data_IF_627092543047
#
_entry.id   IF_627092543047
#
_cell.length_a   1.000
_cell.length_b   1.000
_cell.length_c   1.000
_cell.angle_alpha   90.00
_cell.angle_beta   90.00
_cell.angle_gamma   90.00
#
_symmetry.space_group_name_H-M   'P 1'
#
loop_
_entity.id
_entity.type
_entity.pdbx_description
1 polymer ?
#
# COMPACT_ATOMS: atom_id res chain seq x y z
N UNK A 1 19.21 0.98 10.74
CA UNK A 1 20.02 2.01 9.90
C UNK A 1 19.22 2.75 9.34
N UNK A 2 19.67 4.16 9.62
CA UNK A 2 18.74 5.78 9.11
C UNK A 2 18.31 5.63 7.42
N UNK A 3 17.25 5.79 7.46
CA UNK A 3 17.13 6.09 5.73
C UNK A 3 17.58 6.61 4.61
N UNK A 4 18.72 7.66 5.80
CA UNK A 4 19.31 8.35 5.13
C UNK A 4 21.16 7.53 4.64
N UNK A 5 20.99 6.55 5.48
CA UNK A 5 22.51 5.96 5.30
C UNK A 5 22.52 4.86 4.24
N UNK A 6 20.80 4.73 3.77
CA UNK A 6 20.67 3.77 2.25
C UNK A 6 21.61 4.42 1.15
N UNK A 7 22.09 4.30 0.26
CA UNK A 7 22.52 4.05 -0.94
C UNK A 7 21.58 4.46 -2.41
N UNK A 8 20.66 5.47 -2.34
CA UNK A 8 19.27 5.38 -3.12
C UNK A 8 20.09 5.99 -4.05
N UNK A 9 19.15 5.60 -5.35
CA UNK A 9 19.28 6.19 -6.57
C UNK A 9 18.17 7.36 -7.15
N UNK A 10 18.27 8.53 -7.66
CA UNK A 10 17.27 8.98 -7.83
C UNK A 10 16.03 8.23 -8.92
N UNK A 11 16.72 7.66 -10.07
CA UNK A 11 15.51 6.38 -10.51
C UNK A 11 15.92 4.91 -10.35
N UNK A 12 14.67 3.98 -10.27
CA UNK A 12 15.19 3.05 -10.45
C UNK A 12 14.48 2.33 -11.52
N UNK A 13 14.99 1.32 -12.50
CA UNK A 13 14.30 0.88 -14.01
C UNK A 13 13.86 -0.44 -13.61
N UNK A 14 13.66 -1.15 -14.13
CA UNK A 14 13.45 -2.83 -14.19
C UNK A 14 14.43 -3.10 -15.34
N UNK A 15 14.62 -2.68 -16.15
CA UNK A 15 15.55 -3.34 -17.38
C UNK A 15 17.34 -3.28 -16.59
N UNK A 16 17.15 -1.99 -15.59
CA UNK A 16 18.29 -2.12 -15.42
C UNK A 16 18.87 -2.74 -13.78
N UNK A 17 17.77 -2.42 -12.86
CA UNK A 17 17.53 -2.56 -11.40
C UNK A 17 16.66 -3.39 -11.19
N UNK A 18 17.37 -4.22 -9.90
CA UNK A 18 16.01 -4.61 -9.11
C UNK A 18 15.25 -3.76 -8.01
N UNK A 19 14.07 -3.31 -8.06
CA UNK A 19 13.61 -2.18 -7.67
C UNK A 19 13.12 -2.86 -6.11
N UNK A 20 12.87 -4.14 -6.12
CA UNK A 20 12.19 -4.72 -4.95
C UNK A 20 13.90 -4.73 -4.02
N UNK A 21 14.56 -5.94 -4.19
CA UNK A 21 15.70 -5.85 -3.56
C UNK A 21 16.87 -4.71 -3.19
N UNK A 22 16.76 -3.57 -4.36
CA UNK A 22 17.61 -2.38 -4.53
C UNK A 22 17.05 -0.88 -3.24
N UNK A 23 15.25 -0.97 -3.50
CA UNK A 23 15.01 0.18 -3.31
C UNK A 23 13.44 -0.19 -2.18
N UNK A 24 13.25 -1.13 -2.70
CA UNK A 24 11.82 -1.15 -1.30
C UNK A 24 12.08 -1.90 -0.43
N UNK A 25 13.11 -3.19 -0.23
CA UNK A 25 13.85 -3.36 0.57
C UNK A 25 14.10 -3.00 1.93
N UNK A 26 15.34 -2.42 1.25
CA UNK A 26 15.83 -1.21 1.91
C UNK A 26 15.51 -0.08 2.69
N UNK A 27 14.18 0.44 2.17
CA UNK A 27 13.62 1.61 2.88
C UNK A 27 12.48 0.66 3.84
N UNK A 28 11.64 -0.03 3.50
CA UNK A 28 10.47 -0.83 4.39
C UNK A 28 11.57 -1.42 5.91
N UNK A 29 12.40 -1.67 5.46
CA UNK A 29 13.65 -2.48 6.68
C UNK A 29 14.17 -1.50 7.60
N UNK A 30 14.16 0.19 7.10
CA UNK A 30 14.61 1.05 7.68
C UNK A 30 13.30 2.24 8.39
N UNK A 31 12.37 1.79 7.74
CA UNK A 31 10.89 2.74 8.09
C UNK A 31 10.21 2.33 9.33
N UNK A 32 9.48 3.25 10.13
CA UNK A 32 8.27 3.24 11.08
C UNK A 32 7.52 3.65 10.75
N UNK A 33 7.33 4.13 9.49
CA UNK A 33 5.97 4.63 8.85
C UNK A 33 6.07 4.10 7.11
N UNK A 34 4.81 3.68 6.67
CA UNK A 34 4.68 3.57 5.07
C UNK A 34 3.57 3.97 4.57
N UNK A 35 3.57 5.05 4.27
CA UNK A 35 2.51 5.63 3.48
C UNK A 35 2.20 5.21 2.04
N UNK A 36 1.46 4.44 1.48
CA UNK A 36 1.10 4.21 0.14
C UNK A 36 -0.14 4.47 -0.52
N UNK A 37 -0.17 4.91 -1.64
CA UNK A 37 -1.38 5.54 -2.97
C UNK A 37 -0.68 4.18 -3.92
N UNK A 38 -2.40 3.30 -4.00
CA UNK A 38 -1.99 2.68 -5.04
C UNK A 38 -3.64 2.59 -5.88
N UNK A 39 -3.58 2.34 -7.07
CA UNK A 39 -5.03 2.22 -7.79
C UNK A 39 -5.73 0.79 -7.70
N UNK A 40 -5.48 -0.20 -7.33
CA UNK A 40 -5.33 -1.82 -6.93
C UNK A 40 -4.65 -2.24 -5.98
N UNK A 41 -5.27 -2.41 -4.86
CA UNK A 41 -4.92 -3.66 -3.68
C UNK A 41 -4.94 -4.96 -3.90
N UNK A 42 -4.32 -5.59 -4.30
CA UNK A 42 -3.77 -7.27 -3.66
C UNK A 42 -3.55 -7.73 -2.64
N UNK A 43 -4.23 -8.64 -2.44
CA UNK A 43 -3.69 -9.71 -0.68
C UNK A 43 -2.15 -9.58 -0.84
N UNK A 44 -1.81 -10.03 -1.94
CA UNK A 44 -0.53 -10.73 -2.06
C UNK A 44 0.27 -9.20 -1.80
N UNK A 45 0.22 -8.40 -2.62
CA UNK A 45 0.85 -7.22 -2.27
C UNK A 45 0.96 -6.99 -0.47
N UNK A 46 -0.20 -6.62 -0.10
CA UNK A 46 -0.21 -6.75 1.56
C UNK A 46 0.26 -7.47 2.39
N UNK A 47 0.55 -8.51 1.72
CA UNK A 47 0.84 -9.67 2.61
C UNK A 47 2.34 -9.77 2.42
N UNK A 48 3.02 -8.99 1.24
CA UNK A 48 4.23 -9.16 1.48
C UNK A 48 5.05 -8.20 1.69
N UNK A 49 4.07 -6.88 1.84
CA UNK A 49 4.49 -5.44 2.61
C UNK A 49 4.55 -6.23 4.41
N UNK A 50 3.35 -6.44 5.09
CA UNK A 50 3.30 -7.20 5.81
C UNK A 50 4.54 -8.52 6.24
N UNK A 51 4.85 -9.19 5.74
CA UNK A 51 5.91 -10.18 5.97
C UNK A 51 7.07 -9.85 5.27
N UNK A 52 7.76 -9.26 4.57
CA UNK A 52 9.05 -8.70 4.14
C UNK A 52 9.66 -8.39 5.19
N UNK A 53 9.11 -7.52 6.19
CA UNK A 53 9.97 -7.32 7.38
C UNK A 53 9.77 -7.62 8.58
N UNK A 54 10.97 -7.02 9.73
CA UNK A 54 10.67 -7.74 10.88
C UNK A 54 10.09 -5.99 11.65
N UNK A 55 10.07 -5.00 11.29
CA UNK A 55 9.52 -3.90 12.02
C UNK A 55 7.95 -4.05 11.61
N UNK A 56 7.73 -4.80 10.51
CA UNK A 56 6.27 -5.01 10.95
C UNK A 56 5.86 -6.31 11.59
N UNK A 57 6.38 -6.95 11.69
CA UNK A 57 6.25 -8.61 12.25
C UNK A 57 6.24 -7.99 13.86
N UNK A 58 7.04 -7.10 14.15
CA UNK A 58 8.01 -6.84 15.47
C UNK A 58 6.43 -5.46 16.56
N UNK A 59 5.85 -4.76 15.38
CA UNK A 59 4.76 -4.34 16.23
C UNK A 59 5.63 -2.86 16.17
N UNK A 60 6.49 -2.30 15.51
CA UNK A 60 7.49 -1.27 15.55
C UNK A 60 7.41 -0.20 13.89
N UNK A 61 6.37 -1.02 13.19
CA UNK A 61 6.36 0.30 12.20
C UNK A 61 4.70 -0.18 11.81
N UNK A 62 3.70 0.90 10.84
CA UNK A 62 2.70 1.42 10.80
C UNK A 62 2.49 1.25 8.97
N UNK A 63 1.75 0.77 8.20
CA UNK A 63 0.95 1.01 6.53
C UNK A 63 -0.62 1.98 7.08
N UNK A 64 0.00 3.19 5.95
CA UNK A 64 -1.06 3.66 5.63
C UNK A 64 -1.57 3.80 4.21
N UNK A 65 -2.60 3.06 3.66
CA UNK A 65 -2.58 2.37 2.41
C UNK A 65 -3.56 3.30 2.02
N UNK A 66 -3.92 4.18 0.74
CA UNK A 66 -5.11 4.38 0.15
C UNK A 66 -4.89 3.50 -1.21
N UNK A 67 -5.75 3.09 -1.46
CA UNK A 67 -6.13 2.11 -3.00
C UNK A 67 -7.59 2.78 -3.67
N UNK A 68 -8.10 2.20 -4.87
CA UNK A 68 -9.27 2.36 -5.63
C UNK A 68 -9.81 1.18 -5.25
N UNK A 69 -11.80 2.06 -5.09
CA UNK A 69 -12.92 1.11 -4.75
C UNK A 69 -12.68 -0.11 -5.62
N UNK A 70 -11.75 -0.54 -6.92
CA UNK A 70 -12.15 -1.67 -7.69
C UNK A 70 -11.23 -2.79 -7.42
N UNK A 71 -11.86 -3.89 -7.00
CA UNK A 71 -10.97 -5.45 -6.82
C UNK A 71 -11.10 -6.52 -7.55
N UNK A 72 -10.12 -7.55 -7.38
CA UNK A 72 -10.46 -8.74 -7.77
C UNK A 72 -11.47 -9.55 -6.58
N UNK A 73 -12.44 -10.47 -7.53
CA UNK A 73 -13.70 -11.27 -6.10
C UNK A 73 -12.14 -11.77 -5.18
N UNK A 74 -11.21 -12.29 -5.65
CA UNK A 74 -10.58 -13.23 -4.53
C UNK A 74 -10.31 -12.43 -3.37
N UNK A 75 -9.48 -11.17 -4.20
CA UNK A 75 -8.97 -10.17 -2.78
C UNK A 75 -9.71 -9.44 -2.16
N UNK A 76 -11.23 -8.88 -2.78
CA UNK A 76 -12.16 -8.85 -2.01
C UNK A 76 -12.31 -9.24 -1.19
N UNK A 77 -12.80 -10.58 -1.28
CA UNK A 77 -13.73 -11.48 -0.43
C UNK A 77 -12.13 -11.97 0.87
N UNK A 78 -11.46 -11.88 0.48
CA UNK A 78 -10.47 -12.13 1.87
C UNK A 78 -9.59 -10.85 2.30
N UNK A 79 -10.05 -9.67 1.74
CA UNK A 79 -10.06 -8.37 2.30
C UNK A 79 -11.15 -8.11 3.47
N UNK A 80 -12.13 -8.32 3.12
CA UNK A 80 -13.33 -8.07 4.06
C UNK A 80 -12.94 -9.12 5.28
N UNK A 81 -13.17 -10.43 4.79
CA UNK A 81 -12.36 -11.73 5.59
C UNK A 81 -11.79 -10.77 6.88
N UNK A 82 -10.53 -10.07 6.39
CA UNK A 82 -9.76 -9.24 7.50
C UNK A 82 -9.96 -8.61 8.17
N UNK A 83 -10.91 -7.69 7.56
CA UNK A 83 -11.21 -6.61 8.31
C UNK A 83 -12.54 -6.29 8.73
N UNK A 84 -13.50 -7.69 8.63
CA UNK A 84 -14.66 -7.93 9.71
C UNK A 84 -14.63 -8.25 11.00
N UNK A 85 -15.21 -7.29 11.84
CA UNK A 85 -15.32 -7.03 13.32
C UNK A 85 -16.13 -8.53 13.75
N UNK A 86 -16.83 -9.01 13.04
CA UNK A 86 -17.78 -10.36 13.61
C UNK A 86 -17.40 -11.91 12.62
N UNK A 87 -15.84 -11.91 12.95
CA UNK A 87 -15.60 -13.18 12.56
C UNK A 87 -15.67 -14.80 13.76
N UNK A 88 -16.73 -15.47 12.83
CA UNK A 88 -17.33 -16.83 13.39
C UNK A 88 -15.98 -17.38 13.69
N UNK A 89 -16.00 -18.35 14.86
CA UNK A 89 -15.24 -19.35 15.35
C UNK A 89 -15.25 -20.72 13.69
N UNK A 90 -15.85 -20.38 12.71
CA UNK A 90 -15.88 -21.61 11.88
C UNK A 90 -15.34 -20.85 10.35
N UNK A 91 -15.24 -20.01 10.63
CA UNK A 91 -14.10 -19.25 9.79
C UNK A 91 -12.87 -19.09 10.28
N UNK A 92 -12.78 -19.41 11.11
CA UNK A 92 -11.55 -19.52 11.60
C UNK A 92 -10.87 -21.24 11.27
N UNK A 93 -11.54 -22.09 11.72
CA UNK A 93 -11.25 -23.32 10.89
C UNK A 93 -10.39 -23.33 9.67
N UNK A 94 -10.98 -22.54 8.56
CA UNK A 94 -10.53 -22.65 7.43
C UNK A 94 -8.75 -21.88 6.87
N UNK A 95 -9.25 -21.17 7.63
CA UNK A 95 -8.11 -19.55 7.92
C UNK A 95 -7.00 -19.90 8.36
N UNK A 96 -7.33 -20.89 9.60
CA UNK A 96 -6.29 -21.30 10.61
C UNK A 96 -5.53 -22.10 10.16
N UNK A 97 -5.17 -22.72 8.92
CA UNK A 97 -4.48 -23.53 8.03
C UNK A 97 -3.43 -22.71 7.23
N UNK A 98 -3.55 -21.49 7.66
CA UNK A 98 -2.87 -20.48 6.84
C UNK A 98 -1.72 -19.43 7.42
N UNK A 99 -0.89 -19.73 7.78
CA UNK A 99 0.11 -19.54 8.88
C UNK A 99 0.19 -17.95 8.36
N UNK A 100 0.78 -17.94 7.32
CA UNK A 100 0.77 -16.35 6.53
C UNK A 100 -0.52 -15.01 6.85
N UNK A 101 -1.73 -15.81 6.47
CA UNK A 101 -3.28 -15.07 6.60
C UNK A 101 -3.01 -14.71 8.25
N UNK A 102 -2.85 -15.52 9.29
CA UNK A 102 -3.06 -15.29 10.59
C UNK A 102 -2.33 -14.39 11.04
N UNK A 103 -1.25 -13.84 10.56
CA UNK A 103 -0.02 -13.07 10.82
C UNK A 103 -0.63 -11.69 10.13
N UNK A 104 -0.79 -11.65 9.17
CA UNK A 104 -1.54 -10.89 8.36
C UNK A 104 -2.96 -10.46 9.22
N UNK A 105 -3.76 -10.64 9.79
CA UNK A 105 -4.65 -10.67 10.75
C UNK A 105 -3.91 -9.80 12.02
N UNK A 106 -3.24 -10.32 12.65
CA UNK A 106 -2.59 -10.21 13.89
C UNK A 106 -2.01 -8.69 13.30
N UNK A 107 -1.56 -8.26 12.70
CA UNK A 107 -0.79 -7.12 11.96
C UNK A 107 -1.95 -6.05 12.14
N UNK A 108 -3.45 -6.06 11.20
CA UNK A 108 -4.36 -6.03 11.20
C UNK A 108 -5.03 -5.36 12.26
N UNK A 109 -5.67 -6.17 13.29
CA UNK A 109 -5.71 -6.15 14.72
C UNK A 109 -4.86 -5.14 15.77
N UNK A 110 -3.74 -5.45 15.39
CA UNK A 110 -3.14 -3.94 15.93
C UNK A 110 -2.78 -3.03 15.87
N UNK A 111 -3.40 -2.50 14.65
CA UNK A 111 -3.33 -1.27 14.39
C UNK A 111 -2.53 -1.11 13.23
N UNK A 112 -1.73 -1.63 13.16
CA UNK A 112 -0.52 -1.55 12.11
C UNK A 112 -0.69 -1.31 10.63
N UNK A 113 -1.94 -1.55 9.89
CA UNK A 113 -2.04 -1.98 8.63
C UNK A 113 -3.29 -0.83 8.81
N UNK A 114 -3.44 0.64 8.12
CA UNK A 114 -4.85 1.11 8.04
C UNK A 114 -5.30 0.99 6.58
N UNK A 115 -6.27 0.47 6.29
CA UNK A 115 -6.92 0.55 4.55
C UNK A 115 -8.04 1.88 4.37
N UNK A 116 -7.89 2.51 3.54
CA UNK A 116 -8.52 3.91 2.79
C UNK A 116 -9.00 3.23 1.48
N UNK A 117 -10.20 3.77 0.91
CA UNK A 117 -10.78 3.23 -0.48
C UNK A 117 -11.15 4.56 -0.59
N UNK A 118 -10.46 5.12 -1.52
CA UNK A 118 -10.39 6.13 -2.91
C UNK A 118 -11.45 6.17 -3.75
N UNK A 119 -12.96 7.05 -3.61
CA UNK A 119 -13.80 7.05 -4.76
C UNK A 119 -13.47 8.37 -5.96
N UNK A 120 -13.02 8.20 -6.70
CA UNK A 120 -13.71 9.96 -7.58
C UNK A 120 -15.35 9.93 -7.75
N UNK A 121 -15.57 11.44 -7.59
CA UNK A 121 -16.49 11.65 -7.45
C UNK A 121 -17.45 12.80 -7.84
N UNK A 122 -16.44 12.75 -8.79
CA UNK A 122 -17.15 14.07 -10.00
C UNK A 122 -17.34 13.82 -11.54
N UNK A 123 -17.46 15.05 -12.08
CA UNK A 123 -18.04 15.04 -13.69
C UNK A 123 -16.38 15.10 -13.98
N UNK A 124 -15.49 15.65 -13.42
CA UNK A 124 -14.02 16.05 -13.81
C UNK A 124 -13.31 14.60 -13.91
N UNK A 125 -13.46 13.93 -12.71
CA UNK A 125 -12.50 12.86 -12.26
C UNK A 125 -13.80 11.58 -12.31
N UNK A 126 -14.03 11.26 -13.49
CA UNK A 126 -14.96 9.83 -12.84
C UNK A 126 -14.89 8.38 -13.20
N UNK A 127 -13.52 8.30 -13.77
CA UNK A 127 -13.16 6.71 -13.41
C UNK A 127 -12.52 6.44 -13.10
N UNK A 128 -11.54 6.22 -12.64
CA UNK A 128 -10.44 5.46 -11.36
C UNK A 128 -9.33 6.33 -10.71
N UNK A 129 -9.20 5.83 -9.63
CA UNK A 129 -8.18 6.36 -8.50
C UNK A 129 -6.88 5.71 -9.11
N UNK A 130 -5.88 6.75 -9.85
CA UNK A 130 -4.71 5.96 -10.49
C UNK A 130 -3.70 6.24 -9.84
N UNK A 131 -3.62 7.44 -8.80
CA UNK A 131 -2.29 8.07 -8.03
C UNK A 131 -1.30 7.19 -7.14
N UNK A 132 -0.08 6.94 -7.71
CA UNK A 132 0.79 5.76 -7.19
C UNK A 132 1.96 6.88 -6.89
N UNK A 133 2.00 6.38 -5.35
CA UNK A 133 2.99 7.38 -4.21
C UNK A 133 3.03 6.28 -3.58
N UNK A 134 4.36 6.50 -2.94
CA UNK A 134 4.95 5.95 -1.66
C UNK A 134 5.90 6.49 -0.68
N UNK A 135 5.19 6.56 0.96
CA UNK A 135 5.92 7.88 1.43
C UNK A 135 7.23 6.59 2.80
N UNK A 136 7.70 6.67 2.49
CA UNK A 136 8.76 5.90 3.88
C UNK A 136 9.21 7.28 4.97
N UNK A 137 9.05 6.58 6.22
CA UNK A 137 9.75 7.69 7.44
C UNK A 137 10.37 6.65 8.25
N UNK A 138 11.34 7.09 8.86
CA UNK A 138 12.05 6.19 9.72
C UNK A 138 12.05 7.41 11.06
N UNK A 139 12.78 6.83 12.22
CA UNK A 139 12.96 7.21 13.29
C UNK A 139 13.09 8.29 13.56
N UNK A 140 14.21 9.74 12.82
CA UNK A 140 14.78 10.32 12.92
C UNK A 140 13.81 11.11 12.15
N UNK A 141 13.25 10.97 11.74
CA UNK A 141 11.91 11.94 10.73
C UNK A 141 12.75 11.80 9.38
N UNK A 142 13.55 11.34 8.77
CA UNK A 142 13.98 11.22 7.77
C UNK A 142 13.15 10.63 6.60
N UNK A 143 12.86 11.25 5.41
CA UNK A 143 11.80 10.55 4.33
C UNK A 143 11.78 10.51 2.75
N UNK A 144 12.14 9.59 2.49
CA UNK A 144 12.31 9.16 1.18
C UNK A 144 10.22 8.49 0.29
N UNK A 145 10.37 9.67 -0.59
CA UNK A 145 9.52 9.73 -1.20
C UNK A 145 9.42 8.84 -2.68
N UNK A 146 8.26 8.56 -2.90
CA UNK A 146 8.87 7.45 -4.29
C UNK A 146 7.32 7.88 -5.02
N UNK A 147 7.51 8.03 -6.78
CA UNK A 147 6.39 8.17 -7.77
C UNK A 147 6.60 7.18 -8.93
N UNK A 148 5.68 6.22 -9.22
CA UNK A 148 6.17 5.21 -10.47
C UNK A 148 5.04 4.45 -11.06
N UNK A 149 5.35 3.81 -11.63
CA UNK A 149 4.69 2.74 -12.30
C UNK A 149 4.84 1.68 -11.39
N UNK A 150 5.13 1.41 -10.31
CA UNK A 150 5.40 0.28 -9.50
C UNK A 150 4.39 -0.29 -8.72
N UNK A 151 3.87 -1.49 -9.37
CA UNK A 151 2.82 -1.77 -8.46
C UNK A 151 3.37 -3.12 -7.21
N UNK A 152 4.33 -3.48 -7.29
CA UNK A 152 5.06 -4.23 -6.25
C UNK A 152 5.68 -4.10 -5.20
N UNK A 153 5.95 -4.18 -4.09
CA UNK A 153 6.82 -4.85 -3.26
C UNK A 153 7.39 -6.36 -3.14
N UNK A 154 6.96 -7.38 -4.10
CA UNK A 154 6.32 -8.71 -4.35
C UNK A 154 7.64 -8.77 -5.76
N UNK A 155 8.65 -9.70 -5.42
CA UNK A 155 9.37 -10.39 -6.59
C UNK A 155 8.30 -11.65 -7.55
N UNK A 156 7.81 -11.02 -8.66
CA UNK A 156 7.30 -11.77 -9.56
C UNK A 156 8.04 -12.81 -10.39
N UNK A 157 7.37 -13.81 -10.91
CA UNK A 157 8.42 -14.74 -11.94
C UNK A 157 8.09 -13.73 -13.23
N UNK A 158 7.38 -13.13 -13.32
CA UNK A 158 6.82 -12.05 -14.53
C UNK A 158 7.07 -10.93 -13.92
N UNK A 159 8.09 -9.90 -14.10
CA UNK A 159 8.01 -8.28 -13.78
C UNK A 159 7.43 -7.61 -14.95
N UNK A 160 6.28 -6.49 -14.31
CA UNK A 160 6.36 -5.66 -15.24
C UNK A 160 7.55 -4.90 -15.75
N UNK A 161 7.59 -3.91 -16.93
CA UNK A 161 8.27 -3.14 -17.30
C UNK A 161 7.76 -1.70 -16.33
N UNK A 162 8.98 -1.72 -15.49
CA UNK A 162 8.51 -0.55 -13.90
C UNK A 162 9.61 0.56 -14.17
N UNK A 163 9.46 2.07 -13.41
CA UNK A 163 10.12 2.42 -12.89
C UNK A 163 9.60 3.07 -11.60
N UNK A 164 10.65 3.63 -10.92
CA UNK A 164 9.94 5.14 -9.86
C UNK A 164 11.12 5.79 -9.93
N UNK A 165 10.82 7.10 -9.23
CA UNK A 165 11.56 8.01 -9.48
C UNK A 165 11.38 8.70 -7.87
N UNK A 166 12.48 8.73 -6.94
CA UNK A 166 12.48 9.17 -5.46
C UNK A 166 13.18 9.99 -5.37
N UNK A 167 12.44 10.67 -4.26
CA UNK A 167 12.96 11.89 -3.70
C UNK A 167 13.08 11.38 -2.05
N UNK A 168 14.11 12.73 -1.88
CA UNK A 168 14.79 12.04 -0.27
C UNK A 168 14.51 13.78 0.25
N UNK A 169 14.21 13.18 1.92
CA UNK A 169 13.67 14.90 2.51
C UNK A 169 14.91 15.66 2.33
N UNK A 170 16.18 15.10 2.32
CA UNK A 170 17.34 15.80 2.74
C UNK A 170 17.84 16.28 1.17
N UNK A 171 17.85 16.08 -0.20
CA UNK A 171 18.08 16.31 -1.11
C UNK A 171 16.87 17.57 -1.93
N UNK A 172 15.67 16.52 -1.59
CA UNK A 172 14.19 17.00 -2.42
C UNK A 172 13.57 17.55 -1.69
N UNK A 173 13.78 18.22 -0.53
CA UNK A 173 12.75 18.80 0.48
C UNK A 173 11.25 19.27 0.11
N UNK A 174 11.26 20.09 -0.73
CA UNK A 174 10.17 21.13 -1.32
C UNK A 174 9.11 19.96 -2.11
N UNK A 175 9.94 18.98 -3.11
CA UNK A 175 8.77 17.81 -3.38
C UNK A 175 8.63 16.45 -2.46
N UNK A 176 8.70 16.13 -1.32
CA UNK A 176 8.99 15.40 -0.56
C UNK A 176 8.01 15.74 0.34
N UNK A 177 7.83 17.08 0.67
CA UNK A 177 6.63 17.73 1.45
C UNK A 177 5.33 17.80 0.40
N UNK A 178 5.65 18.76 -0.59
CA UNK A 178 4.37 18.30 -1.29
C UNK A 178 3.81 16.85 -1.58
N UNK A 179 4.49 15.69 -1.50
CA UNK A 179 3.97 14.06 -1.52
C UNK A 179 3.51 13.96 -0.44
N UNK A 180 4.06 14.66 0.89
CA UNK A 180 3.74 13.84 2.22
C UNK A 180 2.18 14.80 2.29
N UNK A 181 1.84 15.98 1.86
CA UNK A 181 0.63 16.70 2.07
C UNK A 181 -0.27 16.08 0.70
N UNK A 182 -0.13 15.94 0.01
CA UNK A 182 -0.91 14.95 -0.50
C UNK A 182 -1.63 13.98 -0.64
N UNK A 183 -0.78 12.99 0.22
CA UNK A 183 -1.27 12.00 0.60
C UNK A 183 -2.03 12.81 2.31
N UNK A 184 -1.35 13.15 2.81
CA UNK A 184 -2.44 13.51 3.87
C UNK A 184 -4.20 14.11 3.69
N UNK A 185 -3.54 14.78 2.71
CA UNK A 185 -5.43 15.57 2.06
C UNK A 185 -6.13 14.51 1.63
N UNK A 186 -5.54 13.49 0.96
CA UNK A 186 -6.49 12.15 0.30
C UNK A 186 -6.88 11.51 1.80
N UNK A 187 -5.43 10.99 3.05
CA UNK A 187 -6.16 10.45 4.04
C UNK A 187 -7.09 11.04 4.66
N UNK A 188 -7.15 12.22 4.87
CA UNK A 188 -7.93 12.93 5.96
C UNK A 188 -9.29 13.31 5.01
N UNK A 189 -9.23 13.08 3.62
CA UNK A 189 -10.80 13.21 2.51
C UNK A 189 -10.88 14.81 2.56
N UNK A 190 -9.57 15.22 1.56
CA UNK A 190 -9.72 17.01 1.71
C UNK A 190 -9.20 17.06 0.08
N UNK A 191 -8.71 16.16 -0.32
CA UNK A 191 -8.92 16.17 -1.76
C UNK A 191 -10.00 16.34 -2.30
N UNK A 192 -10.24 17.61 -3.38
CA UNK A 192 -11.04 17.53 -4.43
C UNK A 192 -11.36 16.50 -5.53
N UNK A 193 -12.56 16.08 -5.59
CA UNK A 193 -12.77 14.85 -6.71
C UNK A 193 -13.05 14.04 -6.32
N UNK A 194 -12.67 13.54 -5.24
CA UNK A 194 -12.23 12.13 -4.93
C UNK A 194 -13.01 12.11 -3.32
N UNK A 195 -13.60 11.26 -2.82
CA UNK A 195 -13.88 10.55 -1.55
C UNK A 195 -13.31 9.75 -0.78
N UNK A 196 -12.86 9.87 0.28
CA UNK A 196 -12.06 8.68 1.03
C UNK A 196 -12.69 8.09 2.11
N UNK A 197 -12.57 6.73 2.34
CA UNK A 197 -13.69 6.19 2.99
C UNK A 197 -12.40 5.01 3.80
N UNK A 198 -13.15 4.75 4.95
CA UNK A 198 -12.12 3.62 5.68
C UNK A 198 -13.01 2.57 5.26
N UNK A 199 -11.68 1.29 4.59
CA UNK A 199 -12.21 0.14 4.46
C UNK A 199 -13.48 -0.84 5.06
N UNK A 200 -13.76 -0.83 6.21
CA UNK A 200 -14.64 -1.50 7.13
C UNK A 200 -15.98 -0.30 6.82
N UNK A 201 -15.81 0.99 6.65
CA UNK A 201 -17.13 1.68 6.03
C UNK A 201 -17.32 1.45 4.96
N UNK A 202 -16.59 1.59 3.68
CA UNK A 202 -16.78 0.97 2.25
C UNK A 202 -17.37 -0.15 1.78
N UNK A 203 -16.92 -1.30 2.80
CA UNK A 203 -17.48 -2.68 2.82
C UNK A 203 -18.82 -2.35 3.03
N UNK A 204 -19.48 -2.47 4.43
CA UNK A 204 -20.84 -1.87 4.80
C UNK A 204 -21.53 -1.36 4.28
N UNK A 205 -21.31 -0.38 3.15
CA UNK A 205 -21.99 0.74 2.65
C UNK A 205 -22.34 0.38 0.79
N UNK A 206 -21.27 -0.89 0.59
CA UNK A 206 -21.29 -1.63 -0.63
C UNK A 206 -20.83 -0.48 -1.33
N UNK A 207 -19.50 0.51 -1.28
CA UNK A 207 -18.90 1.09 -1.70
C UNK A 207 -18.01 0.53 -2.77
N UNK A 208 -17.74 -0.85 -2.64
CA UNK A 208 -16.57 -1.63 -3.22
C UNK A 208 -17.22 -2.20 -4.76
N UNK A 209 -16.36 -1.96 -5.92
CA UNK A 209 -16.76 -2.97 -6.88
C UNK A 209 -15.62 -4.24 -7.41
N UNK A 210 -16.23 -4.83 -7.79
CA UNK A 210 -15.60 -6.19 -8.87
C UNK A 210 -14.66 -5.74 -10.00
N UNK A 211 -13.77 -5.70 -10.33
CA UNK A 211 -13.02 -5.85 -11.65
C UNK A 211 -13.38 -6.85 -12.24
N UNK A 212 -14.01 -6.65 -13.23
CA UNK A 212 -13.31 -7.55 -14.45
C UNK A 212 -12.07 -7.82 -15.46
N UNK A 213 -11.70 -6.46 -15.53
CA UNK A 213 -10.53 -6.58 -16.26
C UNK A 213 -9.27 -7.28 -15.85
N UNK A 214 -9.30 -8.01 -15.31
CA UNK A 214 -8.37 -9.29 -14.69
C UNK A 214 -8.95 -10.05 -15.80
N UNK A 215 -9.77 -10.30 -16.87
CA UNK A 215 -10.16 -11.62 -17.63
C UNK A 215 -9.01 -11.17 -18.86
N UNK A 216 -8.41 -9.96 -19.00
CA UNK A 216 -8.00 -9.92 -20.22
C UNK A 216 -6.22 -9.68 -19.92
N UNK A 217 -5.97 -10.22 -18.57
CA UNK A 217 -4.72 -10.34 -18.40
C UNK A 217 -4.42 -11.72 -17.87
N UNK A 218 -4.61 -12.61 -19.03
CA UNK A 218 -4.44 -14.55 -18.55
C UNK A 218 -3.10 -14.62 -19.46
#
# INVERSE_FOLDING_TARGET
MALRDLRLKEEYRSDTDDIVSEFFFPCLSNCIEYDRCVDFLSIQTLASIAMAFDNFSEGKAKLRMITGHRFKISDLNLLTRLFSENYTKADNVKLMKDSKINKIRNIIENGQIEIKIAIPNSEQVTDSFSERIGIFRDENNDVVAFTGTSRGTVPSQTRDFESVDVFTSWNDKSRVERKMKDFEDLWQNKTKYVEVYDFAFAEKNNLLKYSSEWILQG
#
